data_IF_364484636902
#
_entry.id   IF_364484636902
#
_cell.length_a   1.000
_cell.length_b   1.000
_cell.length_c   1.000
_cell.angle_alpha   90.00
_cell.angle_beta   90.00
_cell.angle_gamma   90.00
#
_symmetry.space_group_name_H-M   'P 1'
#
loop_
_entity.id
_entity.type
_entity.pdbx_description
1 polymer ?
#
# COMPACT_ATOMS: atom_id res chain seq x y z
N UNK A 1 26.87 6.71 -3.85
CA UNK A 1 25.64 6.73 -4.90
C UNK A 1 24.96 5.00 -4.45
N UNK A 2 23.95 4.92 -3.97
CA UNK A 2 23.30 3.49 -4.16
C UNK A 2 22.89 3.28 -5.17
N UNK A 3 23.25 1.61 -5.90
CA UNK A 3 22.89 1.24 -7.16
C UNK A 3 21.40 0.84 -6.96
N UNK A 4 20.35 1.22 -7.73
CA UNK A 4 18.74 0.47 -7.63
C UNK A 4 19.15 -1.08 -8.09
N UNK A 5 18.34 -1.52 -6.95
CA UNK A 5 18.86 -3.37 -6.96
C UNK A 5 16.82 -3.72 -7.54
N UNK A 6 16.89 -4.77 -8.02
CA UNK A 6 16.08 -5.26 -8.91
C UNK A 6 15.83 -6.23 -7.84
N UNK A 7 14.11 -6.58 -7.90
CA UNK A 7 13.84 -7.78 -7.10
C UNK A 7 11.97 -7.90 -6.75
N UNK A 8 11.74 -8.97 -6.66
CA UNK A 8 9.95 -9.00 -6.35
C UNK A 8 9.39 -8.77 -4.78
N UNK A 9 8.57 -9.41 -4.28
CA UNK A 9 7.78 -9.42 -3.22
C UNK A 9 8.38 -10.11 -1.84
N UNK A 10 9.51 -10.95 -2.55
CA UNK A 10 10.54 -11.77 -1.41
C UNK A 10 11.34 -10.86 -0.68
N UNK A 11 11.78 -9.40 -1.49
CA UNK A 11 12.80 -8.49 -0.73
C UNK A 11 11.98 -8.02 0.60
N UNK A 12 11.02 -7.64 0.74
CA UNK A 12 10.33 -6.79 1.95
C UNK A 12 10.65 -7.69 2.72
N UNK A 13 11.07 -9.36 3.04
CA UNK A 13 11.16 -10.15 3.79
C UNK A 13 12.68 -9.66 4.67
N UNK A 14 13.60 -9.57 3.86
CA UNK A 14 14.81 -9.23 4.19
C UNK A 14 15.02 -7.81 4.98
N UNK A 15 14.17 -6.58 4.78
CA UNK A 15 14.54 -5.63 5.68
C UNK A 15 13.44 -5.03 6.84
N UNK A 16 13.02 -6.06 7.71
CA UNK A 16 12.18 -5.51 8.82
C UNK A 16 12.45 -4.58 9.24
N UNK A 17 13.18 -3.75 9.74
CA UNK A 17 13.95 -2.86 10.25
C UNK A 17 13.58 -1.38 9.54
N UNK A 18 13.09 -1.65 8.45
CA UNK A 18 12.79 -0.56 7.35
C UNK A 18 11.09 -0.91 6.98
N UNK A 19 10.90 1.15 6.90
CA UNK A 19 9.68 0.81 5.79
C UNK A 19 9.19 0.67 4.86
N UNK A 20 7.95 -0.06 4.76
CA UNK A 20 7.97 -0.17 2.81
C UNK A 20 6.92 0.56 2.44
N UNK A 21 7.71 1.13 1.08
CA UNK A 21 6.89 1.89 -0.19
C UNK A 21 6.64 1.20 -1.08
N UNK A 22 4.70 1.49 -1.02
CA UNK A 22 4.65 0.90 -2.83
C UNK A 22 3.40 2.45 -3.09
N UNK A 23 4.40 2.30 -4.72
CA UNK A 23 2.94 3.56 -5.01
C UNK A 23 3.06 2.32 -6.48
N UNK A 24 1.78 2.73 -6.73
CA UNK A 24 0.82 1.85 -7.76
C UNK A 24 1.34 0.50 -7.88
N UNK A 25 1.13 -0.49 -7.21
CA UNK A 25 1.53 -2.04 -7.34
C UNK A 25 0.63 -2.36 -8.40
N UNK A 26 -0.44 -2.70 -8.22
CA UNK A 26 -1.67 -2.89 -8.66
C UNK A 26 -2.47 -2.30 -9.85
N UNK A 27 -1.52 -2.46 -11.27
CA UNK A 27 -2.57 -1.46 -12.19
C UNK A 27 -3.88 -1.42 -12.31
N UNK A 28 -4.54 -0.43 -12.24
CA UNK A 28 -5.83 -0.06 -12.93
C UNK A 28 -7.16 -1.22 -11.44
N UNK A 29 -5.87 -0.46 -10.39
CA UNK A 29 -6.64 -1.21 -9.14
C UNK A 29 -6.82 -2.94 -9.25
N UNK A 30 -6.11 -3.63 -10.14
CA UNK A 30 -6.12 -5.27 -10.58
C UNK A 30 -4.77 -5.78 -10.20
N UNK A 31 -4.42 -6.57 -9.87
CA UNK A 31 -3.18 -7.40 -9.50
C UNK A 31 -2.97 -8.02 -7.93
N UNK A 32 -2.11 -8.52 -8.19
CA UNK A 32 -1.64 -9.14 -6.15
C UNK A 32 -0.36 -8.83 -6.31
N UNK A 33 0.45 -7.42 -6.83
CA UNK A 33 2.08 -7.12 -6.19
C UNK A 33 1.82 -6.37 -5.10
N UNK A 34 0.83 -5.74 -4.79
CA UNK A 34 0.46 -5.31 -3.28
C UNK A 34 0.67 -5.68 -2.10
N UNK A 35 -0.45 -7.20 -2.91
CA UNK A 35 -0.87 -7.62 -1.20
C UNK A 35 0.72 -9.40 -1.25
N UNK A 36 0.94 -9.05 -2.44
CA UNK A 36 2.11 -10.10 -2.28
C UNK A 36 3.41 -9.55 -1.42
N UNK A 37 3.64 -8.23 -1.80
CA UNK A 37 4.57 -7.39 -0.52
C UNK A 37 4.33 -7.32 0.55
N UNK A 38 2.82 -7.24 0.97
CA UNK A 38 2.10 -6.97 2.11
C UNK A 38 2.41 -8.48 2.90
N UNK A 39 1.82 -9.57 2.23
CA UNK A 39 2.51 -11.27 2.90
C UNK A 39 4.01 -11.04 3.67
N UNK A 40 5.24 -10.75 2.59
CA UNK A 40 6.46 -10.87 2.67
C UNK A 40 7.05 -9.86 3.90
N UNK A 41 6.15 -8.57 4.18
CA UNK A 41 6.72 -7.60 4.53
C UNK A 41 6.04 -7.84 6.11
N UNK A 42 7.61 -7.98 7.23
CA UNK A 42 7.14 -8.42 8.38
C UNK A 42 7.58 -6.65 9.02
N UNK A 43 8.07 -5.79 8.75
CA UNK A 43 8.16 -4.73 9.32
C UNK A 43 7.15 -3.94 9.87
N UNK A 44 7.20 -2.56 10.25
CA UNK A 44 6.02 -1.74 11.30
C UNK A 44 4.97 -0.92 10.55
N UNK A 45 6.25 -0.03 9.39
CA UNK A 45 5.73 0.66 8.77
C UNK A 45 5.23 0.89 7.03
N UNK A 46 3.97 0.67 6.72
CA UNK A 46 3.88 1.18 5.48
C UNK A 46 3.94 2.47 4.66
N UNK A 47 4.62 3.16 3.76
CA UNK A 47 4.11 4.05 3.23
C UNK A 47 3.17 4.08 1.92
N UNK A 48 2.34 4.58 1.35
CA UNK A 48 1.09 4.33 0.45
C UNK A 48 0.94 5.12 -0.29
N UNK A 49 1.29 5.40 -1.31
CA UNK A 49 0.89 6.33 -2.63
C UNK A 49 -0.16 6.21 -3.61
N UNK A 50 -0.96 6.80 -4.23
CA UNK A 50 -1.85 6.63 -4.91
C UNK A 50 -3.33 6.91 -4.26
N UNK A 51 -4.73 6.22 -5.35
CA UNK A 51 -5.67 6.52 -4.61
C UNK A 51 -6.42 5.31 -3.53
N UNK A 52 -7.36 5.51 -2.87
CA UNK A 52 -7.87 4.98 -1.80
C UNK A 52 -9.40 4.66 -1.93
N UNK A 53 -9.97 3.70 -1.86
CA UNK A 53 -11.63 3.53 -1.64
C UNK A 53 -12.58 4.55 -1.45
N UNK A 54 -11.73 5.69 -0.65
CA UNK A 54 -12.42 6.52 -0.01
C UNK A 54 -11.80 8.11 -0.69
N UNK A 55 -10.89 7.97 -1.71
CA UNK A 55 -10.30 9.15 -2.40
C UNK A 55 -9.34 8.40 -3.93
N UNK A 56 -10.91 8.36 -4.16
CA UNK A 56 -10.58 7.73 -5.52
C UNK A 56 -12.20 8.22 -6.77
N UNK A 57 -12.37 8.33 -7.70
CA UNK A 57 -13.28 9.35 -8.80
C UNK A 57 -14.12 7.89 -8.79
N UNK A 58 -13.15 6.74 -8.59
CA UNK A 58 -14.21 5.27 -9.58
C UNK A 58 -15.66 5.06 -9.02
N UNK A 59 -15.60 5.66 -7.69
CA UNK A 59 -17.33 5.06 -7.11
C UNK A 59 -18.24 6.35 -7.64
N UNK A 60 -18.11 6.98 -8.28
CA UNK A 60 -18.63 7.98 -9.52
C UNK A 60 -18.51 7.87 -10.94
N UNK A 61 -17.77 6.79 -11.50
CA UNK A 61 -17.28 6.93 -13.37
C UNK A 61 -17.55 5.21 -13.90
N UNK A 62 -18.43 4.60 -14.93
CA UNK A 62 -18.92 3.61 -15.01
C UNK A 62 -17.36 3.22 -15.80
N UNK A 63 -16.94 1.94 -15.56
CA UNK A 63 -15.98 1.10 -15.49
C UNK A 63 -14.38 1.64 -14.95
N UNK A 64 -15.01 2.19 -13.69
CA UNK A 64 -13.61 2.33 -12.88
C UNK A 64 -14.25 1.86 -11.29
N UNK A 65 -12.96 1.35 -10.89
CA UNK A 65 -12.64 0.54 -9.70
C UNK A 65 -12.89 1.47 -8.53
N UNK A 66 -14.41 1.28 -7.90
CA UNK A 66 -14.39 1.80 -6.21
C UNK A 66 -13.64 2.12 -5.54
N UNK A 67 -12.59 1.18 -5.47
CA UNK A 67 -10.87 1.23 -4.97
C UNK A 67 -9.72 2.08 -5.00
N UNK A 68 -10.60 2.38 -7.04
CA UNK A 68 -9.42 3.53 -7.20
C UNK A 68 -8.27 2.06 -7.95
N UNK A 69 -7.53 3.20 -8.90
CA UNK A 69 -6.38 2.78 -9.60
C UNK A 69 -5.57 2.12 -9.11
N UNK A 70 -4.92 2.39 -7.89
CA UNK A 70 -3.97 2.05 -7.14
C UNK A 70 -3.32 0.66 -6.54
N UNK A 71 -3.98 0.40 -5.80
CA UNK A 71 -4.18 -0.30 -5.33
C UNK A 71 -5.48 -1.59 -5.18
N UNK A 72 -5.47 -2.90 -5.28
CA UNK A 72 -6.38 -3.94 -5.11
C UNK A 72 -7.32 -3.84 -3.80
N UNK A 73 -8.52 -3.98 -4.06
CA UNK A 73 -9.56 -4.06 -3.04
C UNK A 73 -9.07 -5.24 -2.12
N UNK A 74 -8.33 -5.90 -2.16
CA UNK A 74 -8.26 -7.44 -1.58
C UNK A 74 -6.81 -6.68 -0.06
N UNK A 75 -5.81 -5.89 -1.39
CA UNK A 75 -5.04 -4.86 -0.70
C UNK A 75 -5.42 -4.10 0.37
N UNK A 76 -6.02 -3.50 0.39
CA UNK A 76 -6.81 -2.26 0.81
C UNK A 76 -6.91 -2.55 2.35
N UNK A 77 -8.34 -3.66 1.84
CA UNK A 77 -8.63 -4.38 3.30
C UNK A 77 -7.66 -5.33 4.33
N UNK A 78 -6.55 -5.95 3.64
CA UNK A 78 -5.45 -6.53 4.61
C UNK A 78 -4.45 -5.19 5.10
N UNK A 79 -4.59 -3.87 4.28
CA UNK A 79 -3.56 -3.15 5.35
C UNK A 79 -4.92 -2.58 6.40
N UNK A 80 -6.23 -2.18 6.34
CA UNK A 80 -7.02 -1.83 7.44
C UNK A 80 -6.91 -2.49 8.26
N UNK A 81 -7.04 -4.18 7.74
CA UNK A 81 -7.24 -5.19 8.89
C UNK A 81 -6.08 -5.61 10.04
N UNK A 82 -5.01 -5.03 9.70
CA UNK A 82 -3.46 -5.25 10.58
C UNK A 82 -2.64 -3.76 10.88
N UNK A 83 -3.27 -2.99 9.98
CA UNK A 83 -2.76 -1.52 10.31
C UNK A 83 -3.69 -0.35 10.45
N UNK A 84 -3.38 0.72 11.40
CA UNK A 84 -3.85 1.70 11.79
C UNK A 84 -3.05 2.76 10.79
N UNK A 85 -3.94 3.99 10.34
CA UNK A 85 -3.48 5.12 9.51
C UNK A 85 -3.11 6.19 10.84
N UNK A 86 -1.74 6.40 10.57
CA UNK A 86 -1.17 7.73 10.99
C UNK A 86 -1.68 8.96 10.60
N UNK A 87 -1.09 8.82 9.23
CA UNK A 87 -1.19 10.30 8.41
C UNK A 87 -1.29 9.75 7.23
N UNK A 88 -2.17 10.99 6.78
CA UNK A 88 -2.70 11.11 5.68
C UNK A 88 -3.08 12.53 4.38
N UNK A 89 -1.84 12.46 3.28
CA UNK A 89 -1.40 13.99 2.86
C UNK A 89 -2.04 13.97 1.75
N UNK A 90 -2.73 15.12 1.03
CA UNK A 90 -3.10 15.13 0.14
C UNK A 90 -1.43 15.32 -0.82
N UNK A 91 -1.83 15.21 -1.95
CA UNK A 91 -1.04 15.64 -3.25
C UNK A 91 -1.03 16.12 -4.56
N UNK A 92 -0.53 16.97 -4.98
CA UNK A 92 -0.97 17.48 -6.30
C UNK A 92 -1.00 16.53 -7.39
N UNK A 93 -1.85 16.54 -7.73
CA UNK A 93 -2.82 15.36 -9.29
C UNK A 93 -2.75 15.86 -9.89
N UNK A 94 -2.23 14.58 -11.06
CA UNK A 94 -3.39 15.11 -12.18
C UNK A 94 -4.73 15.14 -12.37
N UNK A 95 -5.32 15.54 -13.53
CA UNK A 95 -6.50 15.44 -13.81
C UNK A 95 -6.80 14.41 -13.77
N UNK A 96 -8.18 13.94 -12.91
CA UNK A 96 -9.29 12.64 -13.05
C UNK A 96 -8.18 11.82 -11.71
N UNK A 97 -7.07 12.34 -11.20
CA UNK A 97 -6.74 11.22 -10.49
C UNK A 97 -6.87 12.01 -8.74
N UNK A 98 -7.26 11.13 -8.11
CA UNK A 98 -6.90 11.10 -6.05
C UNK A 98 -6.16 11.04 -5.51
N UNK A 99 -4.76 10.95 -6.22
CA UNK A 99 -3.86 10.12 -5.29
C UNK A 99 -3.33 11.28 -3.54
N UNK A 100 -2.82 9.93 -2.98
CA UNK A 100 -3.19 10.55 -1.41
C UNK A 100 -1.16 9.90 -0.92
N UNK A 101 -0.48 10.87 -0.22
CA UNK A 101 0.34 9.91 0.68
C UNK A 101 -0.12 9.39 2.24
N UNK A 102 -0.28 8.33 2.58
CA UNK A 102 -0.79 7.33 3.52
C UNK A 102 0.61 6.60 4.51
N UNK A 103 0.82 7.26 5.52
CA UNK A 103 1.72 6.55 5.98
C UNK A 103 0.79 5.31 7.08
N UNK A 104 0.93 4.12 7.55
CA UNK A 104 0.35 3.35 8.18
C UNK A 104 1.82 2.47 9.34
N UNK A 105 0.70 1.88 10.49
CA UNK A 105 1.53 1.39 11.02
C UNK A 105 0.98 0.27 11.47
N UNK A 106 1.43 -0.99 11.70
CA UNK A 106 1.27 -2.17 12.06
C UNK A 106 0.45 -2.35 13.47
N UNK A 107 -0.75 -2.61 13.70
CA UNK A 107 -0.97 -2.94 15.08
C UNK A 107 -0.88 -3.94 15.55
N UNK A 108 -0.63 -3.53 16.56
CA UNK A 108 0.55 -4.46 17.73
C UNK A 108 -0.25 -5.95 18.32
N UNK A 109 -1.39 -6.04 17.55
CA UNK A 109 -2.26 -7.31 17.93
C UNK A 109 -1.74 -7.87 16.61
N UNK A 110 -1.37 -7.66 15.89
CA UNK A 110 -1.02 -8.16 14.41
C UNK A 110 0.37 -8.27 13.58
N UNK A 111 1.47 -7.92 15.10
CA UNK A 111 2.68 -8.04 15.13
C UNK A 111 2.85 -9.68 14.55
N UNK A 112 3.40 -9.92 13.62
CA UNK A 112 3.87 -11.62 13.53
C UNK A 112 5.41 -11.64 14.70
N UNK A 113 4.92 -12.10 16.00
CA UNK A 113 5.60 -12.45 17.15
C UNK A 113 7.35 -12.70 17.08
N UNK A 114 8.42 -11.70 17.42
CA UNK A 114 9.47 -12.12 17.61
C UNK A 114 9.84 -13.67 17.87
N UNK A 115 10.33 -14.94 17.07
CA UNK A 115 10.85 -15.72 18.15
C UNK A 115 11.77 -15.23 18.54
N UNK A 116 11.84 -15.50 19.70
CA UNK A 116 12.50 -15.96 20.85
C UNK A 116 14.22 -16.35 20.75
#
# INVERSE_FOLDING_TARGET
RGFVKEGGPEQAANYPDRGLILMWPDYAGGGSYGISCLRQYEGHVLVLVGEWHDCTFGAYADGLSPFGQSFSAEFQRAVEQDYELECRHRLPNWPLFLDVMMVWRRKASSRKGSAA
#
